data_IF_302691595494
#
_entry.id   IF_302691595494
#
_cell.length_a   1.000
_cell.length_b   1.000
_cell.length_c   1.000
_cell.angle_alpha   90.00
_cell.angle_beta   90.00
_cell.angle_gamma   90.00
#
_symmetry.space_group_name_H-M   'P 1'
#
loop_
_entity.id
_entity.type
_entity.pdbx_description
1 polymer ?
#
# COMPACT_ATOMS: atom_id res chain seq x y z
N UNK A 1 -7.34 2.42 25.95
CA UNK A 1 -7.64 0.93 25.95
C UNK A 1 -6.81 0.56 24.69
N UNK A 2 -5.66 -0.34 25.17
CA UNK A 2 -4.29 -1.32 24.39
C UNK A 2 -5.11 -1.93 22.93
N UNK A 3 -4.99 -1.10 21.90
CA UNK A 3 -5.43 -1.73 20.55
C UNK A 3 -4.44 -3.33 20.69
N UNK A 4 -4.71 -4.28 21.17
CA UNK A 4 -4.10 -5.66 20.91
C UNK A 4 -3.81 -5.72 19.26
N UNK A 5 -2.84 -5.68 18.47
CA UNK A 5 -2.37 -6.05 17.54
C UNK A 5 -2.73 -7.20 17.40
N UNK A 6 -3.45 -8.31 17.27
CA UNK A 6 -3.25 -9.50 16.69
C UNK A 6 -2.49 -9.91 15.80
N UNK A 7 -1.34 -10.17 15.54
CA UNK A 7 -0.37 -11.09 14.86
C UNK A 7 -0.81 -12.26 14.39
N UNK A 8 -1.95 -12.89 14.76
CA UNK A 8 -2.76 -14.09 14.57
C UNK A 8 -3.44 -13.53 13.39
N UNK A 9 -3.50 -14.71 11.99
CA UNK A 9 -3.72 -14.60 11.10
C UNK A 9 -4.47 -15.95 10.49
N UNK A 10 -4.47 -16.91 11.34
CA UNK A 10 -4.93 -18.44 11.02
C UNK A 10 -6.95 -17.98 10.15
N UNK A 11 -6.85 -17.02 10.80
CA UNK A 11 -8.73 -16.90 10.12
C UNK A 11 -8.34 -16.61 8.64
N UNK A 12 -7.52 -16.49 8.09
CA UNK A 12 -7.39 -16.52 6.86
C UNK A 12 -7.02 -17.64 5.64
N UNK A 13 -6.19 -18.21 6.62
CA UNK A 13 -5.67 -19.56 6.27
C UNK A 13 -6.89 -20.39 6.51
N UNK A 14 -7.63 -20.25 7.60
CA UNK A 14 -9.31 -21.36 7.65
C UNK A 14 -10.44 -20.61 6.81
N UNK A 15 -9.96 -19.70 5.86
CA UNK A 15 -10.90 -18.97 4.35
C UNK A 15 -10.84 -18.91 3.61
N UNK A 16 -9.61 -19.37 3.05
CA UNK A 16 -8.81 -19.52 1.79
C UNK A 16 -8.67 -20.48 1.65
N UNK A 17 -8.36 -21.61 -0.21
CA UNK A 17 -7.62 -22.57 -0.74
C UNK A 17 -6.38 -22.18 -0.51
N UNK A 18 -5.47 -23.27 0.10
CA UNK A 18 -3.66 -23.26 0.09
C UNK A 18 -2.74 -22.39 -0.54
N UNK A 19 -3.33 -22.10 -1.92
CA UNK A 19 -2.95 -21.42 -2.73
C UNK A 19 -2.87 -20.10 -3.24
N UNK A 20 -3.96 -19.54 -2.38
CA UNK A 20 -4.35 -18.05 -2.08
C UNK A 20 -3.85 -18.17 -0.64
N UNK A 21 -3.73 -19.21 0.38
CA UNK A 21 -2.72 -18.80 1.87
C UNK A 21 -1.44 -18.27 1.26
N UNK A 22 -0.58 -19.15 0.10
CA UNK A 22 0.39 -18.51 -0.45
C UNK A 22 0.35 -17.03 -1.23
N UNK A 23 -0.89 -16.96 -1.98
CA UNK A 23 -0.07 -15.85 -2.33
C UNK A 23 -0.60 -14.71 -1.31
N UNK A 24 -1.15 -14.76 -0.43
CA UNK A 24 -1.84 -13.89 0.88
C UNK A 24 -0.30 -13.65 1.45
N UNK A 25 0.68 -14.79 1.90
CA UNK A 25 1.51 -15.27 2.54
C UNK A 25 2.66 -13.71 1.99
N UNK A 26 2.58 -14.17 0.16
CA UNK A 26 3.49 -13.44 -0.38
C UNK A 26 3.86 -11.79 -0.50
N UNK A 27 1.99 -11.73 -0.65
CA UNK A 27 1.96 -10.23 -0.20
C UNK A 27 2.13 -9.49 0.82
N UNK A 28 1.80 -10.40 1.86
CA UNK A 28 2.34 -10.24 3.32
C UNK A 28 3.90 -9.74 3.35
N UNK A 29 4.90 -10.72 3.27
CA UNK A 29 6.15 -10.43 2.68
C UNK A 29 6.45 -9.62 2.03
N UNK A 30 6.00 -9.38 0.64
CA UNK A 30 6.26 -7.66 -0.06
C UNK A 30 5.79 -6.48 0.68
N UNK A 31 4.83 -6.76 1.55
CA UNK A 31 4.45 -5.27 2.32
C UNK A 31 5.56 -5.11 3.93
N UNK A 32 5.71 -6.36 4.51
CA UNK A 32 6.92 -6.52 5.25
C UNK A 32 8.06 -5.59 4.97
N UNK A 33 8.68 -5.66 3.71
CA UNK A 33 9.74 -5.29 3.51
C UNK A 33 9.76 -3.30 3.02
N UNK A 34 8.25 -3.42 3.21
CA UNK A 34 8.46 -1.63 3.38
C UNK A 34 8.21 -0.92 4.23
N UNK A 35 9.12 0.30 4.63
CA UNK A 35 9.96 0.79 5.42
C UNK A 35 8.17 1.39 6.09
N UNK A 36 8.38 1.61 7.26
CA UNK A 36 7.10 2.12 7.65
C UNK A 36 5.76 1.45 7.74
N UNK A 37 5.59 0.62 6.91
CA UNK A 37 4.42 0.17 6.49
C UNK A 37 3.96 -1.18 7.88
N UNK A 38 2.75 -0.90 8.32
CA UNK A 38 2.31 -1.68 9.72
C UNK A 38 0.94 -2.80 9.02
N UNK A 39 0.55 -3.53 9.50
CA UNK A 39 -0.38 -4.38 8.95
C UNK A 39 -0.94 -4.62 10.46
N UNK A 40 -2.65 -3.98 11.00
CA UNK A 40 -3.81 -4.15 11.27
C UNK A 40 -4.26 -5.17 11.22
N UNK A 41 -5.46 -6.13 12.10
CA UNK A 41 -6.37 -6.61 11.80
C UNK A 41 -8.07 -6.18 12.17
N UNK A 42 -8.52 -5.70 11.16
CA UNK A 42 -9.91 -4.38 11.24
C UNK A 42 -11.30 -5.63 11.35
N UNK A 43 -12.27 -5.08 11.73
CA UNK A 43 -13.28 -5.90 11.47
C UNK A 43 -14.42 -4.85 11.09
N UNK A 44 -15.13 -5.74 10.05
CA UNK A 44 -15.92 -4.73 9.21
C UNK A 44 -17.24 -4.86 9.97
N UNK A 45 -17.56 -3.75 10.10
CA UNK A 45 -18.46 -2.95 11.06
C UNK A 45 -19.99 -3.89 11.05
N UNK A 46 -20.01 -4.37 9.95
CA UNK A 46 -21.67 -5.10 9.33
C UNK A 46 -21.82 -6.55 9.51
N UNK A 47 -20.73 -7.25 8.82
CA UNK A 47 -20.43 -8.60 8.90
C UNK A 47 -19.46 -8.71 9.76
N UNK A 48 -18.35 -8.24 10.72
CA UNK A 48 -17.68 -8.63 12.01
C UNK A 48 -16.55 -9.60 11.27
N UNK A 49 -16.72 -9.40 10.21
CA UNK A 49 -15.45 -10.09 9.41
C UNK A 49 -14.36 -9.53 9.87
N UNK A 50 -12.85 -9.97 10.05
CA UNK A 50 -11.89 -9.67 10.39
C UNK A 50 -11.20 -9.45 9.12
N UNK A 51 -10.73 -8.78 8.82
CA UNK A 51 -9.21 -8.25 7.10
C UNK A 51 -8.08 -7.43 7.53
N UNK A 52 -6.86 -7.55 7.11
CA UNK A 52 -6.39 -7.74 6.84
C UNK A 52 -6.27 -6.19 6.47
N UNK A 53 -5.84 -5.25 7.34
CA UNK A 53 -5.60 -3.72 6.66
C UNK A 53 -3.31 -3.00 6.78
N UNK A 54 -3.58 -2.41 5.59
CA UNK A 54 -1.75 -2.08 5.89
C UNK A 54 -1.98 -0.82 6.04
N UNK A 55 -0.91 0.20 6.69
CA UNK A 55 -1.25 1.58 6.68
C UNK A 55 0.54 1.86 6.59
N UNK A 56 0.24 3.09 6.16
CA UNK A 56 2.08 3.54 6.57
C UNK A 56 1.45 4.97 7.14
N UNK A 57 2.51 6.02 7.95
CA UNK A 57 1.94 6.46 8.62
C UNK A 57 0.46 6.86 9.10
N UNK A 58 -0.60 5.97 9.41
CA UNK A 58 -1.42 5.71 9.88
C UNK A 58 -2.27 6.01 8.90
N UNK A 59 -1.90 6.30 7.78
CA UNK A 59 -2.95 6.31 6.17
C UNK A 59 -3.43 5.33 5.60
N UNK A 60 -4.72 4.72 5.87
CA UNK A 60 -4.87 3.21 4.85
C UNK A 60 -4.06 2.79 3.55
N UNK A 61 -3.76 2.47 3.42
CA UNK A 61 -3.21 1.65 2.23
C UNK A 61 -4.40 0.68 1.76
N UNK A 62 -4.33 -0.21 1.62
CA UNK A 62 -5.04 -0.91 1.38
C UNK A 62 -5.89 -1.81 2.65
N UNK A 63 -6.88 -2.96 2.26
CA UNK A 63 -7.58 -3.45 3.36
C UNK A 63 -7.67 -5.10 2.38
N UNK A 64 -7.69 -6.36 2.92
CA UNK A 64 -7.76 -7.28 2.36
C UNK A 64 -9.30 -8.31 2.60
N UNK A 65 -9.79 -8.70 1.75
CA UNK A 65 -10.92 -9.74 2.01
C UNK A 65 -10.60 -10.66 1.31
N UNK A 66 -9.98 -12.02 2.35
CA UNK A 66 -9.62 -13.29 1.71
C UNK A 66 -10.58 -14.34 1.69
N UNK A 67 -11.50 -15.13 0.76
CA UNK A 67 -12.39 -15.88 0.77
C UNK A 67 -12.47 -16.82 -0.31
N UNK A 68 -12.40 -18.03 -0.14
CA UNK A 68 -12.14 -19.32 -1.36
C UNK A 68 -10.88 -19.39 -2.03
N UNK A 69 -11.25 -18.73 -3.34
CA UNK A 69 -10.38 -19.12 -4.52
C UNK A 69 -9.99 -17.22 -4.72
N UNK A 70 -9.89 -16.78 -4.05
CA UNK A 70 -9.38 -15.11 -4.48
C UNK A 70 -9.52 -14.30 -2.92
N UNK A 71 -8.50 -13.17 -3.33
CA UNK A 71 -8.55 -12.11 -2.22
C UNK A 71 -9.10 -10.79 -3.03
N UNK A 72 -9.74 -10.50 -2.80
CA UNK A 72 -10.31 -8.72 -2.76
C UNK A 72 -9.59 -7.99 -2.09
N UNK A 73 -8.60 -7.46 -2.64
CA UNK A 73 -7.76 -6.15 -2.32
C UNK A 73 -8.81 -4.47 -2.56
N UNK A 74 -9.43 -4.52 -1.08
CA UNK A 74 -9.80 -2.72 -1.35
C UNK A 74 -8.51 -1.33 -1.10
N UNK A 75 -8.36 -1.09 -2.38
CA UNK A 75 -7.61 0.30 -2.26
C UNK A 75 -8.27 1.07 -2.06
N UNK A 76 -7.64 2.17 -1.02
CA UNK A 76 -7.98 3.26 -1.21
C UNK A 76 -7.48 4.90 -1.73
N UNK A 77 -8.20 5.21 -2.23
CA UNK A 77 -7.50 6.68 -2.73
C UNK A 77 -8.25 8.01 -3.02
N UNK A 78 -7.53 8.81 -2.09
CA UNK A 78 -8.21 10.22 -2.31
C UNK A 78 -7.85 10.87 -3.56
N UNK A 79 -8.51 11.67 -3.18
CA UNK A 79 -8.48 12.27 -4.91
C UNK A 79 -6.83 12.79 -4.65
N UNK A 80 -6.03 13.64 -4.18
CA UNK A 80 -4.84 13.62 -4.57
C UNK A 80 -3.82 12.55 -5.16
N UNK A 81 -4.00 11.77 -4.17
CA UNK A 81 -3.47 10.51 -4.73
C UNK A 81 -3.95 9.66 -5.89
N UNK A 82 -5.66 9.55 -6.29
CA UNK A 82 -5.60 9.43 -7.36
C UNK A 82 -5.33 9.94 -8.14
N UNK A 83 -4.97 11.80 -8.80
CA UNK A 83 -4.45 12.32 -9.65
C UNK A 83 -3.19 12.06 -9.90
N UNK A 84 -2.25 11.94 -8.86
CA UNK A 84 -0.78 11.07 -9.03
C UNK A 84 -0.45 9.66 -9.69
N UNK A 85 -1.76 8.94 -8.93
CA UNK A 85 -1.98 7.83 -9.80
C UNK A 85 -2.24 7.57 -11.36
N UNK A 86 -3.05 8.12 -11.32
CA UNK A 86 -3.46 8.39 -13.16
C UNK A 86 -2.60 9.25 -13.93
N UNK A 87 -1.81 10.31 -13.30
CA UNK A 87 -0.32 10.55 -13.86
C UNK A 87 0.75 9.60 -14.11
N UNK A 88 1.18 8.44 -13.33
CA UNK A 88 2.28 8.21 -13.15
C UNK A 88 2.02 7.04 -14.62
N UNK A 89 2.92 7.11 -15.86
CA UNK A 89 2.80 6.82 -16.87
C UNK A 89 2.95 5.39 -16.71
N UNK A 90 4.20 5.02 -15.47
CA UNK A 90 4.65 3.08 -15.30
C UNK A 90 4.07 2.57 -15.13
N UNK A 91 2.47 2.93 -14.44
CA UNK A 91 1.50 1.86 -14.43
C UNK A 91 0.81 1.16 -15.29
N UNK A 92 0.08 0.13 -15.29
CA UNK A 92 -0.68 -0.19 -15.94
C UNK A 92 -1.75 0.85 -16.43
N UNK A 93 -1.92 0.69 -17.57
CA UNK A 93 -3.69 1.91 -17.67
C UNK A 93 -4.67 1.63 -17.33
N UNK A 94 -5.00 0.00 -17.17
CA UNK A 94 -6.23 -0.37 -16.44
C UNK A 94 -6.34 -0.38 -15.08
N UNK A 95 -5.19 -0.49 -14.25
CA UNK A 95 -5.58 0.00 -12.60
C UNK A 95 -5.36 1.36 -12.86
N UNK A 96 -4.90 1.99 -13.46
CA UNK A 96 -5.21 3.84 -13.64
C UNK A 96 -5.96 3.94 -13.53
N UNK A 97 -7.55 3.76 -14.42
CA UNK A 97 -8.56 3.37 -15.17
C UNK A 97 -9.22 3.47 -13.77
N UNK A 98 -9.21 2.04 -13.15
CA UNK A 98 -10.21 1.68 -11.96
C UNK A 98 -9.73 2.54 -10.53
N UNK A 99 -8.72 2.95 -10.75
CA UNK A 99 -8.66 4.09 -9.28
C UNK A 99 -8.35 5.78 -9.84
N UNK A 100 -8.89 5.98 -11.16
CA UNK A 100 -9.79 7.11 -10.93
C UNK A 100 -11.26 7.51 -10.86
N UNK A 101 -11.59 6.18 -11.07
CA UNK A 101 -13.52 6.22 -11.24
C UNK A 101 -13.80 6.48 -9.38
N UNK A 102 -13.43 5.45 -8.63
CA UNK A 102 -13.71 5.55 -7.40
C UNK A 102 -12.57 6.27 -5.98
N UNK A 103 -12.81 6.03 -5.27
CA UNK A 103 -12.08 6.92 -3.71
C UNK A 103 -12.31 5.18 -3.47
N UNK A 104 -12.48 4.02 -3.49
CA UNK A 104 -11.98 2.62 -3.11
C UNK A 104 -12.60 1.51 -4.52
N UNK A 105 -11.10 1.57 -4.98
CA UNK A 105 -11.03 0.23 -6.05
C UNK A 105 -10.84 -0.69 -5.39
N UNK A 106 -11.26 -1.50 -5.76
CA UNK A 106 -11.31 -3.58 -5.43
C UNK A 106 -10.53 -3.90 -6.65
N UNK A 107 -10.15 -4.55 -6.08
CA UNK A 107 -8.66 -5.17 -6.94
C UNK A 107 -8.67 -7.09 -7.00
N UNK A 108 -9.39 -7.74 -7.54
CA UNK A 108 -9.03 -9.54 -7.43
C UNK A 108 -7.50 -10.22 -7.98
N UNK A 109 -7.05 -10.86 -6.69
CA UNK A 109 -5.92 -11.69 -6.92
C UNK A 109 -6.11 -12.72 -6.79
N UNK A 110 -5.72 -13.39 -7.77
CA UNK A 110 -5.97 -14.82 -7.62
C UNK A 110 -4.53 -15.94 -8.26
N UNK A 111 -3.43 -15.37 -8.45
CA UNK A 111 -2.76 -15.98 -8.92
C UNK A 111 -1.15 -14.78 -8.54
N UNK A 112 -0.18 -15.62 -7.98
CA UNK A 112 0.96 -14.68 -7.84
C UNK A 112 1.21 -13.83 -8.44
N UNK A 113 0.76 -14.10 -10.18
CA UNK A 113 1.07 -12.78 -11.38
C UNK A 113 0.23 -11.45 -10.93
N UNK A 114 -0.74 -11.43 -10.31
CA UNK A 114 -1.59 -10.46 -9.62
C UNK A 114 -0.67 -9.64 -8.76
N UNK A 115 0.18 -10.13 -8.37
CA UNK A 115 0.45 -9.22 -7.13
C UNK A 115 1.32 -7.94 -7.81
N UNK A 116 2.25 -8.51 -9.12
CA UNK A 116 3.02 -7.70 -9.41
C UNK A 116 2.16 -6.28 -9.81
N UNK A 117 1.39 -6.17 -10.45
CA UNK A 117 0.73 -4.94 -10.87
C UNK A 117 0.24 -4.67 -9.93
N UNK A 118 -0.70 -5.39 -8.95
CA UNK A 118 -1.18 -4.38 -7.49
C UNK A 118 -0.20 -4.11 -6.95
N UNK A 119 0.79 -4.99 -6.27
CA UNK A 119 2.46 -3.98 -5.44
C UNK A 119 2.61 -2.31 -6.35
N UNK A 120 2.69 -2.29 -7.54
CA UNK A 120 3.34 -1.28 -8.02
C UNK A 120 2.30 0.03 -7.72
N UNK A 121 1.33 -0.38 -8.20
CA UNK A 121 0.04 0.74 -7.65
C UNK A 121 0.06 0.95 -6.34
N UNK A 122 0.57 0.16 -5.27
CA UNK A 122 0.46 -0.03 -3.62
C UNK A 122 1.68 0.79 -3.37
N UNK A 123 2.72 0.93 -3.93
CA UNK A 123 4.21 1.47 -4.05
C UNK A 123 3.89 3.07 -4.37
N UNK A 124 3.12 3.47 -5.54
CA UNK A 124 2.91 4.67 -6.65
C UNK A 124 2.18 5.55 -5.03
N UNK A 125 1.70 4.86 -4.23
CA UNK A 125 0.46 5.20 -3.20
C UNK A 125 1.40 5.41 -1.88
N UNK A 126 2.58 4.83 -1.83
CA UNK A 126 3.26 4.66 -0.98
C UNK A 126 4.28 6.02 -0.94
N UNK A 127 4.42 6.27 -2.32
CA UNK A 127 5.93 7.26 -2.62
C UNK A 127 4.96 8.43 -2.32
N UNK A 128 3.60 8.81 -2.88
CA UNK A 128 3.20 9.72 -2.86
C UNK A 128 2.70 10.53 -1.46
N UNK A 129 2.05 9.08 -0.68
CA UNK A 129 2.33 9.78 1.30
C UNK A 129 3.59 10.29 1.83
N UNK A 130 4.57 9.60 1.27
CA UNK A 130 6.19 9.80 1.56
C UNK A 130 6.39 11.10 1.17
N UNK A 131 6.30 11.24 -0.04
CA UNK A 131 6.64 12.83 -0.38
C UNK A 131 5.33 14.10 0.16
N UNK A 132 4.27 13.34 -0.10
CA UNK A 132 3.40 14.61 1.33
C UNK A 132 4.13 14.43 2.80
N UNK A 133 4.59 13.70 3.35
CA UNK A 133 4.96 13.77 4.77
C UNK A 133 6.66 14.32 4.79
N UNK A 134 7.13 14.39 4.02
CA UNK A 134 8.60 14.83 3.86
C UNK A 134 8.84 16.63 3.45
N UNK A 135 7.41 17.08 2.89
CA UNK A 135 7.33 18.04 1.97
C UNK A 135 8.14 18.10 0.99
N UNK A 136 7.55 18.75 -0.23
CA UNK A 136 8.07 18.82 -1.52
C UNK A 136 9.17 19.29 -1.41
N UNK A 137 10.76 18.36 -2.71
CA UNK A 137 11.84 18.73 -2.84
C UNK A 137 12.76 18.28 -1.84
N UNK A 138 13.68 17.42 -2.35
CA UNK A 138 15.25 17.24 -1.59
C UNK A 138 15.66 19.08 -1.70
N UNK A 139 15.97 19.51 -0.91
CA UNK A 139 17.39 20.95 -1.07
C UNK A 139 18.31 20.35 -1.60
N UNK A 140 18.42 20.70 -2.56
CA UNK A 140 19.80 20.39 -3.47
C UNK A 140 20.33 21.32 -2.27
N UNK A 141 21.38 21.03 -1.18
CA UNK A 141 21.74 22.02 -0.15
C UNK A 141 22.74 22.71 -1.33
N UNK A 142 23.34 23.71 -1.52
CA UNK A 142 24.37 24.10 -2.32
C UNK A 142 25.26 23.89 -1.54
N UNK A 143 26.15 23.16 -1.84
CA UNK A 143 27.36 23.29 -1.35
C UNK A 143 28.27 24.89 -1.29
N UNK A 144 28.18 25.01 -0.60
CA UNK A 144 29.27 26.65 -0.57
C UNK A 144 30.21 26.53 -0.36
N UNK A 145 31.24 26.72 -1.72
CA UNK A 145 32.41 26.32 -1.52
C UNK A 145 32.46 28.05 -1.24
N UNK A 146 33.30 28.01 -0.33
CA UNK A 146 33.97 29.34 0.05
C UNK A 146 35.16 29.38 -0.62
N UNK A 147 35.47 30.64 -1.25
CA UNK A 147 36.85 31.11 -1.83
C UNK A 147 37.85 31.36 -0.62
N UNK A 148 38.56 30.56 -0.18
CA UNK A 148 39.13 31.17 0.76
C UNK A 148 40.37 32.17 -0.13
N UNK A 149 40.29 33.42 -0.50
CA UNK A 149 40.64 34.43 -0.85
C UNK A 149 41.17 35.34 0.83
N UNK A 150 42.45 34.88 1.24
CA UNK A 150 43.44 36.22 1.60
C UNK A 150 44.55 36.06 1.86
N UNK A 151 45.97 36.40 0.70
CA UNK A 151 46.83 37.00 0.54
C UNK A 151 47.05 37.54 2.20
N UNK A 152 48.29 36.92 2.89
CA UNK A 152 49.07 37.83 3.48
C UNK A 152 50.56 36.77 3.72
#
# INVERSE_FOLDING_TARGET
>A
MSRTETTDLSFVADRVHPQIWTLFQSLRSRMRQMKGVSMKVQYEKLSGEATPAYYYENRLLFHLHARGEEINAKFHADQRARVRIVENQTLDWRLRDQVNKRTWAEFTLRTLKDLGPFMDLVKAKYEHINQEAVGTTPEVRPIAFYPHIKDR
#
